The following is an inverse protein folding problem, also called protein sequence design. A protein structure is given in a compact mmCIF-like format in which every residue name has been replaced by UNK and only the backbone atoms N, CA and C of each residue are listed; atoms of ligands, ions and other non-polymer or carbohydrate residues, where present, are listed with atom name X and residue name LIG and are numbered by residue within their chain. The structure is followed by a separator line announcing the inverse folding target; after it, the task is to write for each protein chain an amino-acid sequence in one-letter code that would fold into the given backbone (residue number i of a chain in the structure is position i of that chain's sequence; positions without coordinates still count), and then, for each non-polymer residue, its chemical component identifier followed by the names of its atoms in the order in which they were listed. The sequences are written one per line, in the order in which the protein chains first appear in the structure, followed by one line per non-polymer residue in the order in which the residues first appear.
data_IF_306830694984
#
_entry.id   IF_306830694984
#
_cell.length_a   1.000
_cell.length_b   1.000
_cell.length_c   1.000
_cell.angle_alpha   90.00
_cell.angle_beta   90.00
_cell.angle_gamma   90.00
#
_symmetry.space_group_name_H-M   'P 1'
#
loop_
_entity.id
_entity.type
_entity.pdbx_description
1 polymer ?
#
# COMPACT_ATOMS: atom_id res chain seq x y z
N UNK A 1 -27.65 70.10 -20.31
CA UNK A 1 -28.08 70.04 -19.36
C UNK A 1 -28.72 69.63 -18.18
N UNK A 2 -28.19 68.70 -17.71
CA UNK A 2 -28.60 67.39 -16.72
C UNK A 2 -27.92 66.12 -16.85
N UNK A 3 -27.31 65.46 -15.73
CA UNK A 3 -26.03 64.16 -15.93
C UNK A 3 -27.20 63.19 -15.43
N UNK A 4 -27.21 61.65 -15.49
CA UNK A 4 -27.55 60.71 -14.96
C UNK A 4 -26.24 59.68 -14.88
N UNK A 5 -25.38 59.33 -14.13
CA UNK A 5 -25.46 58.54 -12.55
C UNK A 5 -24.97 56.93 -12.83
N UNK A 6 -24.17 57.69 -12.22
CA UNK A 6 -22.99 55.91 -11.68
C UNK A 6 -23.99 54.85 -11.12
N UNK A 7 -23.90 53.91 -11.41
CA UNK A 7 -23.70 52.23 -10.91
C UNK A 7 -23.10 51.45 -11.30
N UNK A 8 -21.80 51.11 -10.73
CA UNK A 8 -20.93 49.81 -10.72
C UNK A 8 -19.96 50.16 -10.06
N UNK A 9 -19.97 49.87 -8.89
CA UNK A 9 -19.04 49.37 -7.43
C UNK A 9 -19.83 48.89 -6.84
N UNK A 10 -20.39 47.33 -6.31
CA UNK A 10 -20.80 46.65 -5.94
C UNK A 10 -20.60 45.15 -6.15
N UNK A 11 -19.55 44.55 -6.22
CA UNK A 11 -18.80 43.05 -6.88
C UNK A 11 -17.68 42.64 -6.60
N UNK A 12 -16.77 43.14 -5.63
CA UNK A 12 -16.01 42.51 -5.58
C UNK A 12 -15.46 41.67 -3.94
N UNK A 13 -16.71 41.40 -3.45
CA UNK A 13 -15.90 41.22 -1.96
C UNK A 13 -16.82 39.55 -1.47
N UNK A 14 -17.50 39.22 -2.33
CA UNK A 14 -17.17 37.52 -2.44
C UNK A 14 -16.31 36.98 -2.87
N UNK A 15 -15.66 36.95 -3.36
CA UNK A 15 -14.23 36.06 -3.75
C UNK A 15 -13.56 35.31 -2.87
N UNK A 16 -12.94 36.09 -1.36
CA UNK A 16 -12.59 35.63 -0.19
C UNK A 16 -12.75 34.61 0.54
N UNK A 17 -14.15 34.65 0.93
CA UNK A 17 -15.11 33.34 1.31
C UNK A 17 -14.36 32.09 0.68
N UNK A 18 -14.47 31.71 -0.38
CA UNK A 18 -14.00 30.60 -1.05
C UNK A 18 -12.63 30.31 -0.67
N UNK A 19 -11.67 30.79 -0.78
CA UNK A 19 -10.35 30.60 -0.54
C UNK A 19 -10.31 29.87 1.05
N UNK A 20 -10.77 30.70 1.61
CA UNK A 20 -10.76 30.26 2.92
C UNK A 20 -11.47 28.91 3.00
N UNK A 21 -12.39 28.87 2.65
CA UNK A 21 -12.70 26.98 3.23
C UNK A 21 -12.40 26.17 2.21
N UNK A 22 -11.20 26.41 1.23
CA UNK A 22 -10.01 25.47 0.01
C UNK A 22 -9.01 25.25 1.35
N UNK A 23 -8.54 26.37 2.21
CA UNK A 23 -7.31 26.17 2.91
C UNK A 23 -7.85 24.81 4.11
N UNK A 24 -8.94 24.94 4.48
CA UNK A 24 -9.59 24.27 5.57
C UNK A 24 -9.69 22.37 5.73
N UNK A 25 -10.24 22.64 3.75
CA UNK A 25 -10.53 21.35 3.50
C UNK A 25 -8.87 20.78 3.33
N UNK A 26 -8.09 21.40 2.65
CA UNK A 26 -6.26 20.95 3.00
C UNK A 26 -6.11 20.36 4.20
N UNK A 27 -6.25 21.48 5.06
CA UNK A 27 -5.40 20.92 6.46
C UNK A 27 -5.67 19.86 7.25
N UNK A 28 -7.03 19.69 6.74
CA UNK A 28 -8.01 18.80 7.63
C UNK A 28 -7.60 17.06 6.63
N UNK A 29 -7.52 17.34 5.76
CA UNK A 29 -6.94 16.67 4.80
C UNK A 29 -5.49 15.58 4.71
N UNK A 30 -4.67 16.59 5.24
CA UNK A 30 -3.23 16.50 5.74
C UNK A 30 -2.56 16.16 7.18
N UNK A 31 -4.06 16.52 8.08
CA UNK A 31 -3.69 15.83 9.11
C UNK A 31 -4.03 14.14 9.00
N UNK A 32 -5.27 13.29 8.68
CA UNK A 32 -5.70 12.28 8.21
C UNK A 32 -4.46 11.73 7.99
N UNK A 33 -3.82 12.12 6.87
CA UNK A 33 -2.42 11.76 6.19
C UNK A 33 -1.02 11.17 7.06
N UNK A 34 -0.69 12.45 8.16
CA UNK A 34 0.06 12.18 8.94
C UNK A 34 -0.45 11.26 10.06
N UNK A 35 -1.68 10.95 10.18
CA UNK A 35 -1.90 9.72 11.42
C UNK A 35 -1.22 8.64 10.72
N UNK A 36 -1.44 8.63 9.84
CA UNK A 36 -0.91 7.10 8.77
C UNK A 36 0.55 6.97 9.27
N UNK A 37 1.29 7.70 8.96
CA UNK A 37 3.13 7.36 8.89
C UNK A 37 2.98 6.94 10.35
N UNK A 38 2.49 7.15 11.55
CA UNK A 38 3.05 7.08 12.81
C UNK A 38 2.84 5.94 13.46
N UNK A 39 1.73 5.21 12.49
CA UNK A 39 1.20 3.49 13.23
C UNK A 39 1.72 2.33 12.40
N UNK A 40 2.31 2.74 11.13
CA UNK A 40 3.35 1.77 10.64
C UNK A 40 4.67 1.38 10.54
N UNK A 41 5.45 2.16 11.83
CA UNK A 41 6.54 2.28 11.77
C UNK A 41 7.09 1.37 13.17
N UNK A 42 6.41 1.70 14.12
CA UNK A 42 7.37 1.04 15.36
C UNK A 42 6.57 -0.33 15.88
N UNK A 43 6.82 -1.25 15.03
CA UNK A 43 6.38 -2.74 15.29
C UNK A 43 7.84 -4.00 16.12
N UNK A 44 9.17 -3.03 16.06
CA UNK A 44 9.98 -3.27 16.65
C UNK A 44 10.38 -3.34 17.82
N UNK A 45 9.78 -4.02 19.33
CA UNK A 45 10.40 -3.88 20.24
C UNK A 45 10.14 -5.13 21.51
N UNK A 46 8.81 -5.88 21.09
CA UNK A 46 8.27 -6.44 22.02
C UNK A 46 8.03 -8.02 21.61
N UNK A 47 9.14 -8.93 21.29
CA UNK A 47 9.09 -10.85 21.13
C UNK A 47 8.03 -11.07 22.02
N UNK A 48 6.70 -11.33 21.72
CA UNK A 48 6.18 -12.07 22.35
C UNK A 48 5.91 -13.59 21.46
N UNK A 49 6.59 -14.63 21.74
CA UNK A 49 6.37 -15.26 21.16
C UNK A 49 5.32 -15.99 21.05
N UNK A 50 4.40 -15.75 19.62
CA UNK A 50 3.34 -15.98 19.03
C UNK A 50 2.90 -17.19 18.42
N UNK A 51 1.89 -17.79 19.14
CA UNK A 51 1.43 -19.24 18.59
C UNK A 51 1.03 -19.23 17.16
N UNK A 52 1.99 -19.16 16.00
CA UNK A 52 1.52 -18.76 14.90
C UNK A 52 1.42 -20.38 14.18
N UNK A 53 1.07 -21.84 15.13
CA UNK A 53 0.68 -22.78 14.70
C UNK A 53 -0.73 -23.05 13.87
N UNK A 54 -1.66 -21.88 14.35
CA UNK A 54 -2.39 -22.06 13.78
C UNK A 54 -2.30 -21.39 11.82
N UNK A 55 -1.41 -20.91 11.30
CA UNK A 55 -0.93 -20.71 9.95
C UNK A 55 -0.99 -21.85 9.23
N UNK A 56 -0.18 -23.53 9.72
CA UNK A 56 -0.20 -24.43 9.46
C UNK A 56 -1.90 -24.81 8.52
N UNK A 57 -2.79 -24.43 8.79
CA UNK A 57 -3.81 -24.68 8.10
C UNK A 57 -4.18 -23.46 7.03
N UNK A 58 -3.47 -22.68 7.02
CA UNK A 58 -3.43 -22.06 5.57
C UNK A 58 -2.28 -21.93 4.08
N UNK A 59 -2.94 -21.41 3.54
CA UNK A 59 -1.92 -21.24 1.97
C UNK A 59 -1.84 -19.91 1.61
N UNK A 60 -0.43 -19.72 1.34
CA UNK A 60 -0.01 -18.26 0.56
C UNK A 60 -0.73 -18.03 -1.03
N UNK A 61 -1.30 -16.70 -1.20
CA UNK A 61 -1.25 -17.30 -2.69
C UNK A 61 -1.12 -15.41 -3.19
N UNK A 62 0.11 -15.02 -3.72
CA UNK A 62 -0.14 -13.90 -4.89
C UNK A 62 -1.06 -13.34 -5.74
N UNK A 63 -1.63 -12.03 -5.48
CA UNK A 63 -3.10 -11.82 -5.92
C UNK A 63 -2.11 -10.75 -7.06
N UNK A 64 -1.50 -9.67 -6.32
CA UNK A 64 -1.16 -8.27 -7.36
C UNK A 64 -0.09 -7.91 -6.68
N UNK A 65 0.70 -7.23 -7.37
CA UNK A 65 1.63 -6.17 -7.08
C UNK A 65 1.75 -4.57 -7.98
N UNK A 66 1.73 -3.91 -6.77
CA UNK A 66 1.11 -2.50 -7.25
C UNK A 66 2.19 -1.63 -6.60
N UNK A 67 2.65 -0.32 -7.84
CA UNK A 67 3.61 0.59 -7.24
C UNK A 67 2.66 1.76 -6.58
N UNK A 68 2.96 2.89 -5.60
CA UNK A 68 2.53 3.60 -4.74
C UNK A 68 3.35 4.83 -4.29
N UNK A 69 2.70 6.15 -4.47
CA UNK A 69 3.90 6.98 -3.87
C UNK A 69 2.91 7.36 -2.43
N UNK A 70 4.03 7.24 -2.00
CA UNK A 70 3.91 7.94 -0.06
C UNK A 70 4.93 8.57 0.23
N UNK A 71 4.46 9.15 1.45
CA UNK A 71 5.37 10.07 2.15
C UNK A 71 6.54 9.18 2.82
N UNK A 72 7.86 9.86 2.66
CA UNK A 72 8.82 9.79 3.21
C UNK A 72 9.89 10.13 3.80
N UNK A 73 10.20 9.86 4.86
CA UNK A 73 11.21 10.98 6.12
C UNK A 73 12.80 11.03 4.91
N UNK A 74 12.77 9.92 4.15
CA UNK A 74 14.26 10.02 3.63
C UNK A 74 14.06 11.33 2.81
N UNK A 75 12.83 11.02 1.58
CA UNK A 75 12.73 11.83 0.71
C UNK A 75 12.54 13.11 1.02
N UNK A 76 11.75 13.61 2.14
CA UNK A 76 11.79 14.60 2.84
C UNK A 76 12.94 15.48 3.23
N UNK A 77 13.88 14.55 3.82
CA UNK A 77 15.18 15.33 4.55
C UNK A 77 16.39 15.35 3.30
N UNK A 78 16.67 14.61 2.37
CA UNK A 78 17.30 14.61 1.28
C UNK A 78 17.42 15.63 0.01
N UNK A 79 17.85 16.88 -0.25
CA UNK A 79 17.59 17.92 -1.18
C UNK A 79 17.76 17.22 -2.28
N UNK A 80 17.85 15.86 -2.92
CA UNK A 80 18.23 15.29 -3.81
C UNK A 80 16.73 14.45 -5.02
N UNK A 81 15.76 14.75 -4.17
CA UNK A 81 14.86 13.98 -4.55
C UNK A 81 13.91 15.12 -5.25
N UNK A 82 12.59 14.59 -5.66
CA UNK A 82 11.93 15.41 -6.17
C UNK A 82 10.47 15.69 -5.26
N UNK A 83 10.47 16.13 -4.02
CA UNK A 83 9.67 16.28 -3.25
C UNK A 83 9.59 15.36 -2.29
N UNK A 84 9.22 15.21 -0.53
CA UNK A 84 8.75 14.39 0.12
C UNK A 84 8.38 12.68 -0.88
N UNK A 85 8.49 12.57 -1.28
CA UNK A 85 7.35 11.15 -1.91
C UNK A 85 8.64 10.19 -2.76
N UNK A 86 8.49 9.17 -1.99
CA UNK A 86 9.24 8.06 -2.63
C UNK A 86 8.01 7.24 -2.96
N UNK A 87 8.29 5.89 -4.03
CA UNK A 87 7.68 5.00 -4.56
C UNK A 87 8.03 3.51 -4.03
N UNK A 88 7.26 2.75 -3.47
CA UNK A 88 7.25 1.85 -2.63
C UNK A 88 6.52 0.94 -3.73
N UNK A 89 6.73 -0.61 -3.45
CA UNK A 89 5.87 -1.17 -4.52
C UNK A 89 5.46 -2.45 -3.03
N UNK A 90 4.51 -2.77 -3.14
CA UNK A 90 3.38 -3.54 -2.25
C UNK A 90 3.00 -4.70 -3.18
N UNK A 91 3.36 -6.02 -2.24
CA UNK A 91 2.59 -6.97 -3.16
C UNK A 91 1.17 -7.35 -2.30
N UNK A 92 0.05 -7.86 -2.73
CA UNK A 92 -1.27 -8.39 -2.03
C UNK A 92 -0.83 -10.06 -2.74
N UNK A 93 -1.06 -10.42 -1.00
CA UNK A 93 -1.59 -11.96 -0.82
C UNK A 93 -2.07 -12.15 -0.08
N UNK A 94 -3.22 -13.16 -0.25
CA UNK A 94 -4.11 -13.86 0.71
C UNK A 94 -3.66 -15.05 1.32
N UNK A 95 -3.56 -15.34 2.85
CA UNK A 95 -4.15 -16.65 3.46
C UNK A 95 -5.59 -17.38 3.02
N UNK A 96 -5.54 -18.84 2.39
CA UNK A 96 -6.87 -18.99 2.14
C UNK A 96 -6.32 -20.46 2.88
N UNK A 97 -7.60 -20.51 3.71
CA UNK A 97 -7.86 -22.16 4.58
C UNK A 97 -7.47 -23.50 3.90
N UNK A 98 -7.11 -24.07 4.65
CA UNK A 98 -6.94 -25.59 3.87
C UNK A 98 -8.26 -26.44 3.56
N UNK A 99 -9.45 -26.19 4.15
CA UNK A 99 -10.87 -26.58 3.87
C UNK A 99 -11.02 -26.81 3.02
N UNK A 100 -10.93 -26.23 1.73
CA UNK A 100 -11.36 -26.79 0.52
C UNK A 100 -10.22 -27.47 -0.34
N UNK A 101 -9.77 -28.17 0.31
CA UNK A 101 -8.39 -29.25 0.11
C UNK A 101 -8.68 -30.15 -1.24
N UNK A 102 -8.20 -30.00 -1.87
CA UNK A 102 -8.37 -30.99 -2.92
C UNK A 102 -6.54 -31.51 -3.04
N UNK A 103 -6.86 -33.41 -3.50
CA UNK A 103 -5.18 -33.88 -3.79
C UNK A 103 -4.48 -33.33 -4.53
N UNK A 104 -4.53 -32.33 -5.33
CA UNK A 104 -3.80 -31.35 -6.19
C UNK A 104 -3.22 -30.34 -6.03
N UNK A 105 -1.86 -30.12 -5.94
CA UNK A 105 -1.20 -28.97 -5.62
C UNK A 105 -1.87 -27.51 -6.30
N UNK A 106 -2.56 -28.03 -7.18
CA UNK A 106 -2.79 -27.13 -8.34
C UNK A 106 -4.46 -26.66 -7.87
N UNK A 107 -4.95 -27.30 -6.53
CA UNK A 107 -6.57 -27.37 -6.27
C UNK A 107 -6.07 -26.25 -4.80
N UNK A 108 -5.13 -26.49 -4.01
CA UNK A 108 -4.94 -25.93 -3.01
C UNK A 108 -5.24 -24.24 -2.64
N UNK A 109 -4.89 -23.46 -4.06
CA UNK A 109 -5.02 -21.99 -4.17
C UNK A 109 -6.22 -21.95 -4.81
N UNK A 110 -6.46 -23.02 -5.93
CA UNK A 110 -7.77 -22.61 -7.04
C UNK A 110 -9.45 -21.67 -6.65
N UNK A 111 -9.30 -21.85 -5.07
CA UNK A 111 -11.04 -21.70 -4.41
C UNK A 111 -10.55 -20.35 -3.59
N UNK A 112 -9.90 -20.11 -3.40
CA UNK A 112 -9.78 -18.47 -2.56
C UNK A 112 -10.62 -17.30 -2.80
N UNK A 113 -11.89 -17.74 -2.59
CA UNK A 113 -12.75 -16.94 -3.10
C UNK A 113 -13.94 -16.51 -1.51
N UNK A 114 -13.37 -17.36 -0.50
CA UNK A 114 -14.14 -17.03 0.55
C UNK A 114 -13.13 -17.82 1.61
N UNK A 115 -13.64 -17.39 3.05
CA UNK A 115 -12.90 -17.61 4.18
C UNK A 115 -11.39 -17.13 3.99
N UNK A 116 -10.66 -16.40 3.48
CA UNK A 116 -9.26 -15.81 3.52
C UNK A 116 -9.36 -14.43 4.52
N UNK A 117 -7.98 -14.17 4.26
CA UNK A 117 -7.68 -12.73 4.60
C UNK A 117 -6.35 -12.49 3.61
N UNK A 118 -6.81 -10.82 3.02
CA UNK A 118 -6.07 -10.59 2.61
C UNK A 118 -4.78 -9.80 3.61
N UNK A 119 -3.64 -9.62 2.91
CA UNK A 119 -2.24 -9.06 3.19
C UNK A 119 -1.51 -7.97 2.49
N UNK A 120 -1.16 -6.64 3.02
CA UNK A 120 -0.20 -6.27 2.19
C UNK A 120 1.31 -6.35 2.98
N UNK A 121 2.35 -6.16 1.79
CA UNK A 121 3.54 -6.56 2.32
C UNK A 121 4.65 -5.57 1.06
N UNK A 122 5.57 -5.22 0.92
CA UNK A 122 6.30 -4.52 0.94
C UNK A 122 7.02 -5.64 -0.33
N UNK A 123 7.57 -5.34 -1.64
CA UNK A 123 7.88 -6.00 -2.31
C UNK A 123 8.77 -6.93 -2.48
N UNK A 124 9.92 -6.39 -1.70
CA UNK A 124 11.59 -6.68 -1.66
C UNK A 124 11.02 -8.15 -0.47
N UNK A 125 10.55 -7.90 0.59
CA UNK A 125 10.74 -8.46 2.02
C UNK A 125 9.26 -9.81 1.20
N UNK A 126 8.58 -9.50 0.62
CA UNK A 126 8.24 -10.88 0.25
C UNK A 126 8.79 -11.63 -1.21
N UNK A 127 9.53 -11.23 -1.86
CA UNK A 127 10.61 -11.60 -2.70
C UNK A 127 11.47 -12.43 -1.87
N UNK A 128 11.97 -11.92 -1.22
CA UNK A 128 13.11 -12.19 0.11
C UNK A 128 12.69 -13.53 0.41
N UNK A 129 11.13 -13.54 1.06
CA UNK A 129 11.08 -14.47 1.88
C UNK A 129 10.45 -15.67 0.65
N UNK A 130 9.71 -15.50 0.00
CA UNK A 130 9.47 -15.97 -1.40
C UNK A 130 10.35 -16.75 -2.20
N UNK A 131 11.43 -16.12 -2.38
CA UNK A 131 12.78 -16.61 -3.11
C UNK A 131 13.67 -17.96 -1.82
N UNK A 132 13.60 -17.77 -0.99
CA UNK A 132 14.45 -18.42 -0.13
C UNK A 132 13.20 -19.80 -0.39
N UNK A 133 11.99 -19.81 0.03
CA UNK A 133 10.79 -20.63 0.24
C UNK A 133 11.43 -21.18 -1.05
N UNK A 134 11.26 -20.82 -2.47
CA UNK A 134 11.89 -21.66 -3.70
C UNK A 134 12.72 -22.08 -3.76
N UNK A 135 14.15 -21.72 -3.11
CA UNK A 135 15.34 -22.35 -3.15
C UNK A 135 15.59 -23.86 -2.33
N UNK A 136 14.77 -23.25 -0.88
CA UNK A 136 14.46 -24.73 -0.12
C UNK A 136 14.14 -25.67 -0.99
N UNK A 137 12.70 -25.55 -1.08
CA UNK A 137 12.02 -26.75 -2.39
C UNK A 137 12.89 -27.16 -3.27
N UNK A 138 13.44 -26.48 -4.06
CA UNK A 138 14.78 -26.84 -5.59
C UNK A 138 15.46 -27.76 -4.83
N UNK A 139 16.20 -27.02 -3.22
CA UNK A 139 16.93 -28.10 -2.75
C UNK A 139 16.62 -29.58 -2.66
N UNK A 140 15.86 -29.28 -2.02
CA UNK A 140 14.58 -31.07 -1.69
C UNK A 140 14.43 -31.58 -2.65
N UNK A 141 13.84 -30.87 -3.75
CA UNK A 141 13.60 -31.38 -4.79
C UNK A 141 14.86 -32.59 -6.08
N UNK A 142 15.67 -31.22 -6.14
CA UNK A 142 16.85 -31.89 -6.39
C UNK A 142 18.30 -32.77 -6.03
N UNK A 143 18.12 -32.56 -4.71
CA UNK A 143 18.99 -33.18 -3.71
C UNK A 143 19.39 -35.10 -4.18
N UNK A 144 17.95 -35.23 -4.25
CA UNK A 144 18.24 -36.93 -4.65
C UNK A 144 18.03 -37.19 -6.05
N UNK A 145 18.27 -36.19 -6.69
CA UNK A 145 18.35 -36.91 -8.44
C UNK A 145 19.84 -37.00 -9.33
N UNK A 146 19.44 -38.36 -9.33
CA UNK A 146 21.10 -38.95 -10.07
C UNK A 146 20.69 -38.59 -11.44
N UNK A 147 21.64 -37.86 -12.64
CA UNK A 147 21.57 -37.75 -13.99
C UNK A 147 20.48 -37.58 -14.65
N UNK A 148 19.23 -38.66 -14.67
CA UNK A 148 18.34 -38.88 -15.86
C UNK A 148 16.89 -38.70 -15.70
N UNK A 149 16.83 -38.56 -14.07
CA UNK A 149 15.07 -38.52 -14.30
C UNK A 149 15.05 -37.36 -13.30
N UNK A 150 15.50 -36.23 -13.31
CA UNK A 150 15.17 -34.91 -13.02
C UNK A 150 14.35 -34.20 -13.39
N UNK A 151 13.12 -33.69 -12.56
CA UNK A 151 12.47 -32.23 -13.24
C UNK A 151 13.35 -31.63 -13.38
N UNK A 152 13.00 -30.81 -14.86
CA UNK A 152 13.49 -30.08 -15.50
C UNK A 152 13.75 -28.40 -14.61
N UNK A 153 13.25 -28.10 -13.55
CA UNK A 153 13.61 -27.40 -12.83
C UNK A 153 14.91 -27.67 -12.28
N UNK A 154 15.82 -28.85 -11.84
CA UNK A 154 16.54 -29.40 -11.73
C UNK A 154 17.71 -28.99 -12.56
N UNK A 155 17.35 -28.84 -13.68
CA UNK A 155 18.44 -28.60 -14.23
C UNK A 155 19.41 -27.08 -14.30
N UNK A 156 18.10 -26.39 -13.71
CA UNK A 156 19.11 -25.11 -13.31
C UNK A 156 19.99 -25.17 -12.44
N UNK A 157 19.71 -25.89 -11.37
CA UNK A 157 20.16 -25.52 -10.16
C UNK A 157 21.78 -26.57 -10.31
N UNK A 158 21.53 -27.48 -10.67
CA UNK A 158 22.74 -28.41 -10.46
C UNK A 158 23.70 -27.97 -11.66
N UNK A 159 23.57 -27.31 -13.14
CA UNK A 159 24.97 -26.70 -13.78
C UNK A 159 25.70 -25.86 -13.64
N UNK A 160 25.70 -25.10 -12.26
CA UNK A 160 26.21 -24.13 -11.67
C UNK A 160 26.49 -22.92 -12.63
N UNK A 161 26.32 -23.22 -13.76
CA UNK A 161 26.18 -22.73 -14.58
C UNK A 161 25.51 -22.36 -16.25
N UNK A 162 24.46 -22.06 -15.75
CA UNK A 162 23.40 -21.44 -16.84
C UNK A 162 23.83 -21.15 -18.03
N UNK A 163 24.85 -21.22 -18.85
CA UNK A 163 25.48 -20.67 -20.10
C UNK A 163 25.26 -18.58 -19.08
N UNK A 164 24.82 -18.12 -20.44
CA UNK A 164 24.91 -16.77 -20.13
C UNK A 164 23.77 -16.23 -19.40
N UNK A 165 22.93 -16.85 -18.36
CA UNK A 165 21.88 -16.05 -17.49
C UNK A 165 22.08 -15.67 -16.33
N UNK A 166 21.57 -15.11 -15.79
CA UNK A 166 21.93 -14.30 -14.58
C UNK A 166 20.50 -14.76 -13.10
N UNK A 167 20.58 -14.71 -12.42
CA UNK A 167 19.34 -15.03 -11.35
C UNK A 167 18.67 -13.85 -11.29
N UNK A 168 17.34 -13.85 -11.00
CA UNK A 168 16.83 -12.71 -10.64
C UNK A 168 16.67 -12.32 -9.02
N UNK A 169 17.00 -13.62 -8.53
CA UNK A 169 16.92 -13.07 -7.05
C UNK A 169 18.60 -12.25 -6.46
N UNK A 170 19.46 -12.54 -7.75
CA UNK A 170 20.28 -11.66 -7.14
C UNK A 170 20.28 -9.87 -7.32
N UNK A 171 19.18 -9.92 -7.84
CA UNK A 171 18.39 -8.37 -7.97
C UNK A 171 17.39 -7.78 -7.31
N UNK A 172 16.99 -8.62 -6.15
CA UNK A 172 15.72 -8.24 -5.14
C UNK A 172 16.41 -6.78 -4.75
N UNK A 173 17.08 -7.02 -4.23
CA UNK A 173 17.64 -5.29 -4.04
C UNK A 173 18.05 -4.22 -4.89
N UNK A 174 17.87 -3.07 -4.68
CA UNK A 174 18.17 -2.32 -6.11
C UNK A 174 19.83 -1.76 -5.70
N UNK A 175 20.27 -2.26 -7.21
CA UNK A 175 21.90 -2.25 -7.17
C UNK A 175 22.16 -1.57 -8.56
N UNK A 176 23.08 -1.09 -8.35
CA UNK A 176 23.99 -0.01 -10.04
C UNK A 176 24.39 -1.73 -10.26
N UNK A 177 23.84 -1.85 -11.76
CA UNK A 177 24.39 -2.89 -12.94
C UNK A 177 25.39 -2.56 -13.95
N UNK A 178 25.58 -1.31 -14.03
CA UNK A 178 25.90 -0.82 -15.80
C UNK A 178 26.33 0.89 -15.15
N UNK A 179 27.06 1.25 -16.04
CA UNK A 179 26.99 2.90 -16.66
C UNK A 179 26.88 3.13 -18.09
N UNK A 180 25.92 4.21 -18.73
CA UNK A 180 26.02 4.05 -19.79
C UNK A 180 27.95 5.10 -19.89
N UNK A 181 28.12 5.32 -21.48
CA UNK A 181 29.22 5.92 -22.24
C UNK A 181 29.25 7.39 -21.61
N UNK A 182 28.12 7.33 -21.55
CA UNK A 182 27.83 9.37 -20.79
C UNK A 182 28.37 9.63 -19.03
N UNK A 183 28.18 8.50 -18.47
CA UNK A 183 28.71 8.58 -17.05
C UNK A 183 26.94 8.09 -16.24
N UNK A 184 25.67 7.61 -17.27
CA UNK A 184 24.40 7.67 -16.34
C UNK A 184 24.42 6.19 -15.72
N UNK A 185 24.38 6.10 -14.56
CA UNK A 185 24.36 4.85 -14.11
C UNK A 185 23.15 4.40 -13.94
N UNK A 186 23.21 2.68 -14.14
CA UNK A 186 21.86 2.22 -14.52
C UNK A 186 21.43 0.84 -13.44
N UNK A 187 20.45 1.18 -12.50
CA UNK A 187 20.16 0.19 -11.67
C UNK A 187 19.62 -0.83 -11.94
N UNK A 188 19.05 -1.84 -11.05
CA UNK A 188 18.50 -3.38 -11.46
C UNK A 188 17.37 -3.10 -10.22
N UNK A 189 16.13 -3.65 -10.36
CA UNK A 189 15.65 -3.76 -9.02
C UNK A 189 14.17 -4.37 -9.27
N UNK A 190 13.28 -4.87 -8.38
CA UNK A 190 12.47 -5.78 -9.08
C UNK A 190 11.05 -4.56 -9.10
N UNK A 191 9.99 -5.09 -9.89
CA UNK A 191 9.24 -4.27 -10.85
C UNK A 191 7.65 -4.87 -10.83
N UNK A 192 6.83 -4.26 -10.30
CA UNK A 192 5.47 -4.90 -11.03
C UNK A 192 5.38 -4.45 -11.94
N UNK A 193 4.68 -5.79 -13.07
CA UNK A 193 3.94 -5.31 -14.20
C UNK A 193 3.37 -4.64 -14.29
N UNK A 194 2.56 -4.04 -15.48
CA UNK A 194 1.96 -3.30 -16.20
C UNK A 194 0.77 -3.52 -15.34
N UNK A 195 -0.16 -4.42 -15.12
CA UNK A 195 -1.42 -5.38 -14.79
C UNK A 195 -1.65 -5.81 -13.46
N UNK A 196 -0.12 -5.66 -12.71
CA UNK A 196 0.03 -6.39 -11.51
C UNK A 196 0.54 -7.07 -11.41
N UNK A 197 -0.01 -8.36 -12.13
CA UNK A 197 -0.25 -9.98 -12.54
C UNK A 197 1.30 -10.48 -11.86
N UNK A 198 2.57 -10.07 -12.40
CA UNK A 198 4.10 -10.61 -11.75
C UNK A 198 4.84 -9.27 -11.37
N UNK A 199 5.81 -10.27 -10.64
CA UNK A 199 7.02 -9.29 -9.81
C UNK A 199 8.14 -9.61 -11.21
N UNK A 200 9.03 -8.55 -12.10
CA UNK A 200 10.03 -8.78 -12.71
C UNK A 200 11.17 -7.89 -12.01
N UNK A 201 12.61 -8.41 -12.72
CA UNK A 201 13.55 -7.50 -12.44
C UNK A 201 13.40 -5.93 -13.71
N UNK A 202 13.44 -5.30 -13.38
CA UNK A 202 13.74 -4.13 -14.97
C UNK A 202 15.04 -3.20 -13.87
N UNK A 203 15.00 -2.40 -15.24
CA UNK A 203 16.23 -1.65 -15.49
C UNK A 203 15.62 -0.21 -14.76
N UNK A 204 16.39 0.81 -13.68
CA UNK A 204 16.15 1.69 -13.17
C UNK A 204 16.80 3.00 -13.38
N UNK A 205 16.47 4.28 -13.10
CA UNK A 205 17.37 5.88 -13.56
C UNK A 205 18.35 6.36 -11.95
N UNK A 206 17.29 5.88 -10.93
CA UNK A 206 17.45 5.67 -9.98
C UNK A 206 18.37 4.85 -8.71
N UNK A 207 19.01 5.29 -7.48
CA UNK A 207 19.57 4.19 -6.86
C UNK A 207 18.74 3.37 -5.96
N UNK A 208 17.63 3.74 -5.76
CA UNK A 208 16.35 3.42 -4.89
C UNK A 208 15.13 2.64 -6.27
N UNK A 209 15.51 2.92 -7.56
CA UNK A 209 14.40 1.51 -7.64
C UNK A 209 12.78 2.46 -8.25
N UNK A 210 13.20 4.03 -8.32
CA UNK A 210 11.92 4.60 -8.46
C UNK A 210 11.08 4.98 -9.26
N UNK A 211 12.25 5.24 -10.57
CA UNK A 211 11.83 5.83 -12.33
C UNK A 211 12.79 4.30 -12.76
N UNK A 212 11.48 3.48 -13.28
CA UNK A 212 11.99 2.76 -14.46
C UNK A 212 12.50 3.34 -16.06
N UNK A 213 13.34 2.84 -16.32
CA UNK A 213 14.06 3.32 -17.66
C UNK A 213 12.80 2.41 -18.81
N UNK A 214 12.71 3.30 -19.46
CA UNK A 214 11.60 3.31 -20.94
C UNK A 214 12.89 2.53 -21.89
N UNK A 215 12.07 1.29 -22.51
CA UNK A 215 12.78 0.71 -23.90
C UNK A 215 14.54 0.44 -23.15
N UNK A 216 14.79 0.22 -22.27
CA UNK A 216 15.75 -0.25 -22.16
C UNK A 216 15.57 -1.83 -21.67
N UNK A 217 16.02 -3.01 -22.67
CA UNK A 217 16.01 -4.60 -21.87
C UNK A 217 17.52 -4.52 -21.28
N UNK A 218 16.85 -4.61 -20.14
CA UNK A 218 17.97 -5.52 -19.34
C UNK A 218 18.90 -6.50 -19.65
N UNK A 219 18.69 -7.39 -20.56
CA UNK A 219 19.55 -8.30 -21.47
C UNK A 219 20.80 -7.76 -22.16
N UNK A 220 20.49 -6.15 -22.82
CA UNK A 220 20.99 -5.32 -23.42
C UNK A 220 22.39 -4.82 -22.32
N UNK A 221 21.73 -4.48 -21.53
CA UNK A 221 22.50 -3.74 -20.19
C UNK A 221 23.59 -5.15 -20.01
N UNK A 222 23.21 -5.80 -19.09
CA UNK A 222 23.72 -6.63 -18.59
C UNK A 222 24.29 -7.89 -19.05
N UNK A 223 24.13 -7.84 -20.79
CA UNK A 223 24.93 -9.04 -21.67
C UNK A 223 24.20 -10.32 -21.60
N UNK A 224 23.41 -10.47 -20.63
CA UNK A 224 23.00 -11.78 -20.63
C UNK A 224 21.52 -11.53 -19.91
N UNK A 225 20.83 -13.24 -20.03
CA UNK A 225 19.08 -12.77 -20.00
C UNK A 225 18.69 -13.06 -18.47
N UNK A 226 18.11 -12.78 -17.58
CA UNK A 226 17.50 -13.02 -16.48
C UNK A 226 16.76 -14.04 -16.25
N UNK A 227 16.87 -15.02 -15.77
CA UNK A 227 16.01 -16.03 -15.46
C UNK A 227 15.60 -15.47 -13.87
N UNK A 228 13.64 -15.99 -14.69
CA UNK A 228 13.15 -15.72 -12.93
C UNK A 228 12.46 -16.94 -12.13
N UNK A 229 13.15 -17.95 -12.65
CA UNK A 229 12.53 -19.43 -12.24
C UNK A 229 12.42 -19.54 -10.30
N UNK A 230 13.71 -18.52 -9.69
CA UNK A 230 13.14 -18.44 -8.46
C UNK A 230 11.42 -17.69 -7.84
N UNK A 231 11.31 -17.18 -8.89
CA UNK A 231 10.05 -16.06 -8.93
C UNK A 231 8.83 -16.84 -9.05
N UNK A 232 8.72 -17.86 -9.01
CA UNK A 232 7.45 -18.61 -9.42
C UNK A 232 6.55 -18.72 -8.41
N UNK A 233 6.26 -17.96 -7.17
CA UNK A 233 4.91 -17.28 -6.20
C UNK A 233 5.05 -15.92 -6.80
N UNK A 234 5.95 -14.90 -7.25
CA UNK A 234 5.75 -13.58 -7.43
C UNK A 234 4.96 -14.02 -8.91
N UNK A 235 4.11 -14.28 -9.04
CA UNK A 235 3.04 -14.01 -10.65
C UNK A 235 1.46 -15.05 -10.40
N UNK A 236 0.58 -14.28 -10.68
CA UNK A 236 -0.65 -14.75 -10.63
C UNK A 236 -1.31 -15.75 -11.44
N UNK A 237 -0.32 -15.71 -12.17
CA UNK A 237 -0.43 -16.80 -13.74
C UNK A 237 -0.08 -18.00 -13.67
N UNK A 238 0.92 -18.49 -12.31
CA UNK A 238 1.65 -20.06 -12.10
C UNK A 238 0.77 -20.36 -11.25
N UNK A 239 -0.64 -19.83 -10.55
CA UNK A 239 -1.43 -20.49 -9.03
C UNK A 239 -0.86 -21.03 -8.22
N UNK A 240 1.05 -20.84 -8.11
CA UNK A 240 1.81 -21.35 -7.27
C UNK A 240 1.40 -20.98 -5.99
N UNK A 241 1.36 -21.98 -4.28
CA UNK A 241 1.32 -21.24 -3.77
C UNK A 241 2.01 -21.95 -2.63
N UNK A 242 2.66 -21.23 -1.39
CA UNK A 242 3.42 -21.63 -0.43
C UNK A 242 2.30 -22.30 0.85
N UNK A 243 2.51 -23.13 0.82
CA UNK A 243 2.16 -24.19 1.72
C UNK A 243 2.43 -23.66 3.14
N UNK A 244 1.80 -23.59 4.16
CA UNK A 244 2.33 -22.84 5.69
C UNK A 244 2.02 -24.36 6.32
N UNK A 245 1.97 -25.20 6.54
CA UNK A 245 2.30 -26.43 7.15
C UNK A 245 3.06 -26.85 6.94
N UNK A 246 4.48 -27.01 8.10
CA UNK A 246 5.50 -27.80 7.72
C UNK A 246 5.49 -28.75 7.88
N UNK A 247 6.49 -29.79 6.96
CA UNK A 247 6.52 -31.35 6.86
C UNK A 247 6.89 -31.67 8.18
N UNK A 248 7.89 -31.16 9.11
CA UNK A 248 7.73 -31.62 10.47
C UNK A 248 6.62 -32.35 11.21
N UNK A 249 6.26 -33.39 11.67
CA UNK A 249 5.32 -33.97 12.02
C UNK A 249 4.67 -33.02 13.36
N UNK A 250 5.54 -32.10 14.21
CA UNK A 250 5.17 -31.28 15.18
C UNK A 250 4.40 -30.42 15.04
N UNK A 251 3.45 -30.21 13.66
CA UNK A 251 2.36 -29.13 13.25
C UNK A 251 3.15 -27.71 13.59
N UNK A 252 3.83 -27.68 12.90
CA UNK A 252 4.66 -26.11 12.75
C UNK A 252 4.45 -25.29 11.82
N UNK A 253 4.53 -23.95 11.53
CA UNK A 253 4.35 -23.46 10.59
C UNK A 253 5.66 -23.34 9.82
N UNK A 254 5.33 -22.76 8.82
CA UNK A 254 6.68 -22.55 7.72
C UNK A 254 6.99 -21.33 7.67
N UNK A 255 8.13 -21.04 8.56
CA UNK A 255 9.17 -19.98 8.34
C UNK A 255 8.86 -18.69 7.67
N UNK A 256 8.71 -19.28 5.97
CA UNK A 256 8.22 -18.01 5.07
C UNK A 256 6.89 -17.48 5.63
N UNK A 257 5.93 -18.39 5.96
CA UNK A 257 4.57 -17.91 5.92
C UNK A 257 4.51 -17.38 7.53
N UNK A 258 5.22 -17.52 8.16
CA UNK A 258 5.09 -16.94 9.47
C UNK A 258 5.92 -15.00 9.08
N UNK A 259 7.03 -15.47 8.83
CA UNK A 259 7.54 -14.36 8.39
C UNK A 259 6.60 -13.23 7.36
N UNK A 260 6.62 -13.59 6.47
CA UNK A 260 5.52 -12.88 5.34
C UNK A 260 3.85 -12.26 6.43
N UNK A 261 3.54 -13.26 7.65
CA UNK A 261 2.31 -12.55 7.97
C UNK A 261 2.87 -11.50 9.16
N UNK A 262 3.99 -11.77 9.65
CA UNK A 262 4.64 -10.92 10.94
C UNK A 262 4.75 -9.69 10.28
N UNK A 263 5.32 -9.25 9.39
CA UNK A 263 5.86 -8.09 8.35
C UNK A 263 4.38 -7.63 7.46
N UNK A 264 3.49 -8.22 7.36
CA UNK A 264 2.56 -7.65 6.65
C UNK A 264 1.14 -6.75 7.26
N UNK A 265 0.80 -5.30 6.49
CA UNK A 265 -0.67 -4.99 7.00
C UNK A 265 -1.76 -6.02 6.56
N UNK A 266 -2.91 -6.24 7.35
CA UNK A 266 -3.49 -7.44 7.39
C UNK A 266 -4.83 -7.11 7.65
N UNK A 267 -5.56 -7.59 6.95
CA UNK A 267 -6.93 -7.28 6.58
C UNK A 267 -7.77 -8.90 6.85
N UNK A 268 -8.66 -8.99 7.46
CA UNK A 268 -8.50 -10.73 8.08
C UNK A 268 -10.34 -10.52 7.86
N UNK A 269 -11.30 -9.68 9.03
CA UNK A 269 -12.53 -9.24 9.42
C UNK A 269 -13.02 -9.20 7.71
N UNK A 270 -12.98 -9.00 6.96
CA UNK A 270 -13.77 -8.16 5.49
C UNK A 270 -14.06 -9.39 4.85
N UNK A 271 -13.09 -11.22 5.21
CA UNK A 271 -13.43 -11.77 4.11
C UNK A 271 -13.83 -13.32 4.42
N UNK A 272 -14.10 -13.27 6.31
CA UNK A 272 -14.49 -14.61 6.44
C UNK A 272 -13.61 -14.94 8.18
N UNK A 273 -12.74 -14.26 8.43
CA UNK A 273 -12.60 -14.54 9.61
C UNK A 273 -12.74 -14.04 10.34
N UNK A 274 -14.47 -14.26 11.18
CA UNK A 274 -15.53 -13.23 11.63
C UNK A 274 -14.64 -12.66 12.88
N UNK A 275 -13.46 -12.74 14.01
CA UNK A 275 -13.01 -12.63 15.25
C UNK A 275 -11.32 -11.80 14.26
N UNK A 276 -11.06 -12.01 13.11
CA UNK A 276 -9.29 -12.21 12.38
C UNK A 276 -8.87 -13.47 12.64
N UNK A 277 -7.76 -13.74 12.19
CA UNK A 277 -6.85 -14.98 12.68
C UNK A 277 -6.60 -15.29 14.43
N UNK A 278 -6.62 -14.33 15.05
CA UNK A 278 -6.00 -13.87 16.72
C UNK A 278 -6.86 -14.06 17.47
N UNK A 279 -7.97 -13.37 17.63
CA UNK A 279 -9.02 -13.45 18.62
C UNK A 279 -9.58 -14.45 19.45
N UNK A 280 -9.17 -15.77 19.19
CA UNK A 280 -8.79 -16.87 20.11
C UNK A 280 -8.23 -16.78 21.04
N UNK A 281 -6.76 -16.40 20.55
CA UNK A 281 -5.99 -16.46 21.90
C UNK A 281 -6.34 -15.58 22.90
N UNK A 282 -7.09 -15.80 24.07
CA UNK A 282 -7.23 -15.13 25.06
C UNK A 282 -5.92 -14.82 26.35
N UNK A 283 -5.56 -13.91 25.97
CA UNK A 283 -4.58 -13.31 26.79
C UNK A 283 -4.80 -11.63 27.57
N UNK A 284 -4.23 -10.63 26.27
CA UNK A 284 -4.48 -9.51 26.81
C UNK A 284 -5.67 -8.53 25.45
N UNK A 285 -6.48 -7.96 26.43
CA UNK A 285 -7.35 -6.76 25.34
C UNK A 285 -6.90 -6.04 24.80
N UNK A 286 -5.47 -5.54 24.85
CA UNK A 286 -4.74 -4.14 24.63
C UNK A 286 -4.64 -4.65 23.39
N UNK A 287 -3.97 -5.75 23.13
CA UNK A 287 -3.06 -6.11 21.60
C UNK A 287 -3.98 -6.05 20.59
N UNK A 288 -5.46 -6.64 20.72
CA UNK A 288 -5.60 -7.06 19.64
C UNK A 288 -6.72 -5.80 18.65
N UNK A 289 -7.01 -4.62 20.25
CA UNK A 289 -7.89 -3.19 20.07
C UNK A 289 -6.84 -2.61 19.20
N UNK A 290 -5.25 -2.30 19.01
CA UNK A 290 -4.30 -1.53 18.23
C UNK A 290 -4.73 -2.51 16.60
N UNK A 291 -4.46 -3.75 16.54
CA UNK A 291 -5.03 -4.50 15.22
C UNK A 291 -5.79 -4.30 14.59
N UNK A 292 -6.93 -4.15 15.79
CA UNK A 292 -8.47 -3.80 14.58
C UNK A 292 -8.71 -2.34 14.67
N UNK A 293 -8.09 -1.51 15.24
CA UNK A 293 -7.66 -0.05 14.56
C UNK A 293 -7.34 0.30 13.52
N UNK A 294 -6.33 -0.69 13.21
CA UNK A 294 -5.74 -0.45 11.75
C UNK A 294 -5.79 -1.40 11.12
N UNK A 295 -6.78 -2.49 11.12
CA UNK A 295 -7.31 -3.15 10.00
C UNK A 295 -8.01 -2.30 9.40
N UNK A 296 -8.99 -1.50 9.96
CA UNK A 296 -9.82 -0.77 9.00
C UNK A 296 -9.26 -0.01 8.05
N UNK A 297 -7.72 0.69 8.30
CA UNK A 297 -7.18 1.58 7.41
C UNK A 297 -6.31 0.46 6.05
N UNK A 298 -5.77 -0.34 6.82
CA UNK A 298 -5.22 -1.40 5.97
C UNK A 298 -5.86 -2.42 5.08
N UNK A 299 -7.28 -2.56 5.61
CA UNK A 299 -8.46 -2.99 4.35
C UNK A 299 -8.54 -1.87 3.24
N UNK A 300 -8.95 -0.62 3.64
CA UNK A 300 -9.19 0.58 2.82
C UNK A 300 -7.77 0.81 1.89
N UNK A 301 -6.54 0.46 2.06
CA UNK A 301 -5.61 0.71 1.54
C UNK A 301 -5.42 -1.16 0.59
N UNK A 302 -5.50 -1.83 1.02
CA UNK A 302 -6.36 -2.95 0.17
C UNK A 302 -6.71 -2.79 -1.20
N UNK A 303 -8.25 -2.56 -0.94
CA UNK A 303 -8.82 -1.71 -1.96
C UNK A 303 -8.27 -0.78 -2.68
N UNK A 304 -7.86 -0.09 -2.52
CA UNK A 304 -7.35 1.16 -3.50
C UNK A 304 -6.29 0.27 -4.31
N UNK A 305 -5.47 -0.55 -3.57
CA UNK A 305 -4.55 -1.35 -4.54
C UNK A 305 -5.18 -2.25 -5.65
N UNK A 306 -6.20 -3.05 -5.24
CA UNK A 306 -6.96 -4.29 -5.31
C UNK A 306 -7.77 -3.29 -7.13
N UNK A 307 -8.40 -1.92 -6.59
CA UNK A 307 -9.26 -1.14 -7.40
C UNK A 307 -8.22 -0.88 -8.61
N UNK A 308 -6.89 -1.13 -8.45
CA UNK A 308 -5.75 -0.22 -9.69
C UNK A 308 -6.29 1.49 -9.59
N UNK A 309 -5.89 1.85 -8.40
CA UNK A 309 -6.39 3.37 -8.23
C UNK A 309 -4.99 4.28 -8.45
N UNK A 310 -3.90 3.31 -9.03
CA UNK A 310 -2.56 3.47 -9.00
C UNK A 310 -2.39 3.25 -10.29
N UNK A 311 -1.18 4.06 -10.85
CA UNK A 311 -0.93 3.97 -12.54
C UNK A 311 0.96 3.44 -12.13
N UNK A 312 1.69 3.42 -13.39
CA UNK A 312 3.29 2.62 -12.90
C UNK A 312 4.15 3.45 -12.28
N UNK A 313 3.71 4.76 -12.00
CA UNK A 313 4.28 5.75 -11.72
C UNK A 313 4.40 5.89 -9.61
N UNK A 314 2.84 4.58 -9.56
CA UNK A 314 2.50 5.45 -8.20
C UNK A 314 1.55 6.12 -8.17
N UNK A 315 1.40 7.12 -8.80
CA UNK A 315 0.03 8.15 -9.14
C UNK A 315 -1.48 7.65 -8.92
N UNK A 316 -1.66 8.80 -8.50
CA UNK A 316 -3.18 8.40 -7.91
C UNK A 316 -4.42 8.60 -9.25
N UNK A 317 -4.75 7.66 -9.74
CA UNK A 317 -5.55 7.72 -11.58
C UNK A 317 -7.26 7.93 -10.86
N UNK A 318 -7.51 9.41 -11.15
CA UNK A 318 -8.81 9.57 -11.15
C UNK A 318 -10.01 9.09 -11.36
N UNK A 319 -9.46 7.93 -12.84
CA UNK A 319 -10.53 7.83 -13.63
C UNK A 319 -10.78 6.44 -13.31
N UNK A 320 -10.63 5.45 -12.23
CA UNK A 320 -11.00 4.55 -11.56
C UNK A 320 -12.17 4.61 -10.73
N UNK A 321 -13.15 4.32 -10.87
CA UNK A 321 -14.65 4.76 -9.87
C UNK A 321 -14.28 3.70 -8.43
N UNK A 322 -13.19 4.35 -7.42
CA UNK A 322 -13.48 4.64 -6.56
C UNK A 322 -14.12 3.66 -5.99
N UNK A 323 -14.65 2.48 -5.70
CA UNK A 323 -15.97 2.19 -4.70
C UNK A 323 -15.23 2.88 -3.18
N UNK A 324 -15.82 3.95 -2.86
CA UNK A 324 -15.16 4.65 -1.27
C UNK A 324 -15.60 3.94 -0.55
N UNK A 325 -15.25 2.59 0.30
CA UNK A 325 -15.80 2.08 1.73
C UNK A 325 -16.09 3.05 2.43
N UNK A 326 -17.79 3.39 2.17
CA UNK A 326 -18.09 4.38 2.88
C UNK A 326 -18.19 3.31 4.34
N UNK A 327 -17.84 3.49 5.71
CA UNK A 327 -18.19 3.07 6.90
C UNK A 327 -19.13 3.39 7.19
N UNK A 328 -20.01 2.10 7.26
CA UNK A 328 -21.46 1.87 7.67
C UNK A 328 -21.83 2.84 8.93
N UNK A 329 -22.26 4.15 8.75
CA UNK A 329 -22.27 4.94 9.91
C UNK A 329 -23.45 4.29 10.73
N UNK A 330 -22.92 4.01 11.97
CA UNK A 330 -23.93 3.42 13.55
C UNK A 330 -24.83 4.75 13.47
N UNK A 331 -26.28 4.07 13.31
CA UNK A 331 -27.40 4.73 13.47
C UNK A 331 -27.26 6.43 14.29
N UNK A 332 -26.53 5.94 15.51
CA UNK A 332 -26.00 6.98 17.12
C UNK A 332 -25.01 7.92 15.92
N UNK A 333 -24.13 7.61 14.90
CA UNK A 333 -23.53 8.44 14.08
C UNK A 333 -24.00 9.04 13.08
N UNK A 334 -24.97 8.77 12.81
CA UNK A 334 -25.87 9.46 11.51
C UNK A 334 -26.93 10.39 12.78
N UNK A 335 -27.09 10.57 13.71
CA UNK A 335 -28.25 11.05 14.80
C UNK A 335 -27.06 12.30 14.83
N UNK A 336 -25.56 12.18 15.52
CA UNK A 336 -24.89 12.96 15.71
C UNK A 336 -24.39 13.99 14.37
N UNK A 337 -23.97 13.34 13.83
CA UNK A 337 -24.08 14.04 12.22
C UNK A 337 -24.67 15.25 11.90
N UNK A 338 -26.39 14.29 12.00
CA UNK A 338 -27.34 15.47 11.41
C UNK A 338 -27.58 16.72 12.44
N UNK A 339 -27.36 16.15 13.98
CA UNK A 339 -27.37 17.25 14.79
C UNK A 339 -26.18 18.39 14.68
N UNK A 340 -24.66 17.97 14.67
CA UNK A 340 -24.24 18.76 14.27
C UNK A 340 -23.94 19.63 13.03
N UNK A 341 -24.66 19.03 11.60
CA UNK A 341 -24.86 19.83 10.75
C UNK A 341 -26.48 20.80 10.95
N UNK A 342 -26.65 20.80 11.71
CA UNK A 342 -28.25 21.75 11.89
C UNK A 342 -27.41 22.53 13.22
N UNK A 343 -26.83 22.31 14.11
CA UNK A 343 -26.14 23.23 14.84
C UNK A 343 -24.84 24.34 14.47
N UNK A 344 -24.50 23.90 13.27
CA UNK A 344 -23.38 24.88 12.10
C UNK A 344 -24.24 25.58 11.36
N UNK A 345 -25.11 25.17 11.15
CA UNK A 345 -26.20 25.78 10.40
C UNK A 345 -27.41 26.67 11.20
N UNK A 346 -27.87 26.51 12.18
CA UNK A 346 -27.77 27.60 13.29
C UNK A 346 -27.25 28.85 13.91
N UNK A 347 -25.57 28.04 14.34
CA UNK A 347 -25.01 28.98 14.40
C UNK A 347 -24.45 30.20 13.07
N UNK A 348 -24.53 29.54 11.81
CA UNK A 348 -24.06 30.30 10.79
C UNK A 348 -25.36 31.81 10.73
N UNK A 349 -26.87 31.08 11.24
CA UNK A 349 -27.92 32.01 10.81
C UNK A 349 -27.69 33.27 11.90
N UNK A 350 -27.28 32.62 13.27
CA UNK A 350 -27.26 33.28 14.56
C UNK A 350 -26.13 34.22 14.40
N UNK A 351 -25.16 34.07 13.30
CA UNK A 351 -24.13 34.95 13.51
C UNK A 351 -24.52 35.96 12.01
N UNK A 352 -25.23 35.77 11.15
CA UNK A 352 -25.88 36.62 10.48
C UNK A 352 -26.93 37.63 11.42
N UNK A 353 -27.97 37.34 11.61
CA UNK A 353 -28.38 38.06 12.76
C UNK A 353 -28.19 38.80 13.51
N UNK A 354 -26.83 38.56 14.09
CA UNK A 354 -25.88 39.53 15.43
C UNK A 354 -25.10 40.70 14.19
N UNK A 355 -24.59 40.15 13.11
CA UNK A 355 -23.80 41.13 12.28
C UNK A 355 -24.95 42.21 11.60
N UNK A 356 -26.72 41.71 11.31
CA UNK A 356 -27.54 42.65 11.10
C UNK A 356 -27.72 43.42 12.19
N UNK A 357 -27.92 42.94 13.61
CA UNK A 357 -28.29 43.74 14.78
C UNK A 357 -27.47 45.07 14.65
N UNK A 358 -26.02 44.32 14.77
CA UNK A 358 -25.49 45.30 15.12
C UNK A 358 -25.02 46.96 13.90
N UNK A 359 -25.28 46.32 12.83
CA UNK A 359 -25.05 47.12 11.53
C UNK A 359 -26.44 48.31 11.89
N UNK A 360 -27.51 48.09 11.96
CA UNK A 360 -28.94 48.60 12.68
C UNK A 360 -28.99 49.15 13.58
N UNK A 361 -27.96 49.46 14.65
CA UNK A 361 -28.31 49.50 16.20
C UNK A 361 -26.65 50.51 16.41
N UNK A 362 -25.79 50.11 15.78
CA UNK A 362 -24.16 50.94 16.09
C UNK A 362 -23.92 51.98 14.66
N UNK A 363 -24.91 51.84 14.09
CA UNK A 363 -24.38 53.10 12.71
C UNK A 363 -23.84 54.58 12.63
N UNK A 364 -23.78 54.67 14.05
CA UNK A 364 -22.60 55.78 14.85
C UNK A 364 -21.26 55.59 14.74
N UNK A 365 -21.00 54.13 14.61
CA UNK A 365 -19.82 54.01 15.07
C UNK A 365 -18.67 54.42 13.59
N UNK A 366 -19.57 54.35 12.36
CA UNK A 366 -18.82 54.34 11.44
C UNK A 366 -18.65 56.21 10.48
N UNK A 367 -18.76 56.80 11.85
CA UNK A 367 -19.09 58.33 12.09
C UNK A 367 -18.00 59.01 12.21
N UNK A 368 -17.23 57.80 13.30
CA UNK A 368 -15.64 58.25 14.01
C UNK A 368 -14.67 58.01 13.54
N UNK A 369 -14.39 57.09 12.43
CA UNK A 369 -13.55 55.95 12.09
C UNK A 369 -13.18 57.00 11.06
N UNK A 370 -13.60 58.07 10.34
CA UNK A 370 -12.96 58.44 9.32
C UNK A 370 -12.87 60.35 9.42
N UNK A 371 -12.60 60.50 10.89
CA UNK A 371 -12.49 61.83 10.94
C UNK A 371 -11.09 61.91 12.51
N UNK A 372 -9.69 61.75 12.05
CA UNK A 372 -9.03 61.37 12.67
C UNK A 372 -7.38 60.48 12.29
N UNK A 373 -6.57 60.54 11.58
CA UNK A 373 -5.70 61.84 11.98
C UNK A 373 -4.62 62.05 11.12
N UNK A 374 -4.34 62.96 10.71
CA UNK A 374 -3.28 63.40 9.67
C UNK A 374 -2.70 65.01 10.95
N UNK A 375 -1.96 63.67 11.09
CA UNK A 375 -0.85 64.99 12.01
C UNK A 375 0.68 64.12 11.11
#
# INVERSE_FOLDING_TARGET
MAPISNKMKYMHRTSRIHESFQLLLVVALSQVLLSFHSTFVDAEGYGYAFDTNMLSQYSSSFEKCQRVKYYSDEAAQNDGFDGPLAVKQFVLFRLCGNSDWSDTSAGRCSNCNSNYGEYVIEAVDYLDATVQYADQMLEQLCGNCNGYQCPSQCKYYQDGDIGDYLNAADYIECQQVSEFDDGTPVYAGPRCSSDGSSIRIAAFEDQNCWYPMKDVDLKTVLGSSISHHLFQFAAFSSRSCIDCSSDDDDGNVNDTCEYMYSVSGKCETKHGFLDGLLADYEADDQIYENQLANEYEVCTFIDSLMSGSYDQRGEIVHASKQKIVTREITANQSVALTALSLTIAGLSVYIIYLHSYIKVHHSWLDYYTCRGVVV
#
